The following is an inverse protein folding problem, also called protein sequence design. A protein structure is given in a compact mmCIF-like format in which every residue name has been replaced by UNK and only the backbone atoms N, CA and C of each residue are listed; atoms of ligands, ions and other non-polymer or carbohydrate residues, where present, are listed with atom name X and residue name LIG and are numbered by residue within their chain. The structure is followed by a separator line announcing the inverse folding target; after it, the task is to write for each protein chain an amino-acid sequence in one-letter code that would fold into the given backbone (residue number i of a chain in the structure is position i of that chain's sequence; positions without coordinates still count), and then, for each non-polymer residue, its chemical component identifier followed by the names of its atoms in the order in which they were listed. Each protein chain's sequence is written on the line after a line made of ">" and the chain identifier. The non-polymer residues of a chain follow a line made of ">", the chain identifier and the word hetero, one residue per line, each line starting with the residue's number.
data_IF_316231481771
#
_entry.id   IF_316231481771
#
_cell.length_a   1.000
_cell.length_b   1.000
_cell.length_c   1.000
_cell.angle_alpha   90.00
_cell.angle_beta   90.00
_cell.angle_gamma   90.00
#
_symmetry.space_group_name_H-M   'P 1'
#
loop_
_entity.id
_entity.type
_entity.pdbx_description
1 polymer ?
#
# COMPACT_ATOMS: atom_id res chain seq x y z
N UNK A 1 -6.91 -4.96 -7.65
CA UNK A 1 -5.39 -5.98 -7.91
C UNK A 1 -4.59 -5.32 -8.98
N UNK A 2 -3.65 -5.01 -8.63
CA UNK A 2 -2.07 -4.39 -9.67
C UNK A 2 -1.90 -6.01 -10.44
N UNK A 3 -2.03 -5.37 -12.16
CA UNK A 3 -1.75 -6.68 -12.64
C UNK A 3 0.19 -7.48 -12.94
N UNK A 4 -0.15 -8.31 -12.85
CA UNK A 4 1.47 -9.19 -12.56
C UNK A 4 2.17 -8.78 -13.79
N UNK A 5 3.60 -8.34 -13.11
CA UNK A 5 4.41 -7.61 -13.61
C UNK A 5 4.51 -5.87 -14.28
N UNK A 6 3.69 -5.68 -13.83
CA UNK A 6 2.64 -4.40 -14.11
C UNK A 6 3.54 -3.19 -12.59
N UNK A 7 3.99 -2.23 -13.15
CA UNK A 7 5.38 -1.36 -12.02
C UNK A 7 4.20 -0.17 -12.11
N UNK A 8 3.98 0.14 -10.91
CA UNK A 8 2.46 1.12 -10.58
C UNK A 8 3.29 2.20 -9.53
N UNK A 9 4.11 3.13 -9.86
CA UNK A 9 4.87 4.30 -8.18
C UNK A 9 3.66 5.82 -8.52
N UNK A 10 2.64 5.93 -7.11
CA UNK A 10 1.76 6.68 -7.29
C UNK A 10 2.76 8.12 -6.62
N UNK A 11 2.20 8.88 -7.77
CA UNK A 11 2.75 10.07 -7.19
C UNK A 11 2.16 10.63 -5.46
N UNK A 12 3.32 11.67 -4.73
CA UNK A 12 2.92 11.86 -3.58
C UNK A 12 0.75 12.57 -3.45
N UNK A 13 0.68 12.67 -4.32
CA UNK A 13 -0.82 13.44 -3.98
C UNK A 13 -1.61 11.77 -3.99
N UNK A 14 -1.43 11.23 -5.52
CA UNK A 14 -2.42 9.91 -5.34
C UNK A 14 -2.01 9.08 -4.22
N UNK A 15 -0.80 8.95 -3.60
CA UNK A 15 -0.76 8.32 -2.18
C UNK A 15 -1.33 9.32 -1.09
N UNK A 16 -1.47 10.56 -0.94
CA UNK A 16 -2.21 11.37 0.08
C UNK A 16 -3.59 10.66 -0.21
N UNK A 17 -4.16 10.59 -1.43
CA UNK A 17 -5.49 10.56 -1.47
C UNK A 17 -6.16 8.62 -1.05
N UNK A 18 -5.44 7.97 -1.50
CA UNK A 18 -5.32 6.56 -1.22
C UNK A 18 -5.27 6.35 0.39
N UNK A 19 -4.33 6.74 1.09
CA UNK A 19 -3.93 6.80 2.23
C UNK A 19 -5.50 7.39 3.59
N UNK A 20 -6.06 8.24 2.43
CA UNK A 20 -7.29 9.20 3.26
C UNK A 20 -8.47 7.97 3.40
N UNK A 21 -8.23 7.63 1.83
CA UNK A 21 -9.33 6.32 1.69
C UNK A 21 -9.06 5.54 2.15
N UNK A 22 -8.04 4.54 2.62
CA UNK A 22 -7.60 3.30 3.46
C UNK A 22 -8.22 3.60 5.09
N UNK A 23 -7.74 5.27 5.74
CA UNK A 23 -7.71 5.39 7.01
C UNK A 23 -9.20 5.71 6.91
N UNK A 24 -10.27 6.11 6.56
CA UNK A 24 -11.78 5.93 6.43
C UNK A 24 -12.57 4.63 6.49
N UNK A 25 -11.84 4.04 6.17
CA UNK A 25 -12.19 2.38 6.03
C UNK A 25 -13.50 2.38 5.43
N UNK A 26 -13.79 3.43 4.86
CA UNK A 26 -15.25 3.34 3.95
C UNK A 26 -15.51 3.99 2.94
N UNK A 27 -16.75 4.20 1.74
CA UNK A 27 -16.34 4.67 0.71
C UNK A 27 -16.34 6.27 1.18
N UNK A 28 -15.65 7.62 0.15
CA UNK A 28 -15.75 9.03 0.42
C UNK A 28 -15.78 9.51 -0.98
N UNK A 29 -16.57 10.31 -0.90
CA UNK A 29 -16.73 11.24 -1.98
C UNK A 29 -15.57 12.32 -1.45
N UNK A 30 -15.22 13.05 -2.90
CA UNK A 30 -14.20 13.87 -3.11
C UNK A 30 -14.35 15.03 -1.89
N UNK A 31 -15.51 15.42 -1.79
CA UNK A 31 -15.24 16.53 -0.30
C UNK A 31 -15.31 16.31 1.19
N UNK A 32 -15.09 14.35 1.21
CA UNK A 32 -14.56 13.81 2.31
C UNK A 32 -13.47 14.31 2.68
N UNK A 33 -12.90 13.44 1.56
CA UNK A 33 -11.27 12.90 0.82
C UNK A 33 -10.68 14.87 1.41
N UNK A 34 -10.85 15.66 0.84
CA UNK A 34 -10.55 17.07 1.07
C UNK A 34 -10.74 17.37 2.59
N UNK A 35 -11.95 17.25 3.60
CA UNK A 35 -11.96 17.63 4.68
C UNK A 35 -11.26 16.83 4.94
N UNK A 36 -10.67 15.93 5.28
CA UNK A 36 -9.66 14.47 6.00
C UNK A 36 -8.40 14.90 5.33
N UNK A 37 -8.23 15.79 4.70
CA UNK A 37 -6.78 16.02 4.42
C UNK A 37 -6.51 17.42 3.92
N UNK A 38 -6.76 18.86 4.77
CA UNK A 38 -6.63 20.04 4.00
C UNK A 38 -5.33 20.83 3.36
N UNK A 39 -4.65 19.56 3.38
CA UNK A 39 -3.30 19.91 2.08
C UNK A 39 -3.95 19.98 0.78
N UNK A 40 -4.85 18.96 0.96
CA UNK A 40 -5.73 18.23 -0.78
C UNK A 40 -6.80 19.71 -1.39
N UNK A 41 -6.18 19.91 -2.25
CA UNK A 41 -7.48 20.68 -2.73
C UNK A 41 -8.28 19.82 -3.56
N UNK A 42 -9.56 20.47 -4.04
CA UNK A 42 -10.71 19.92 -4.73
C UNK A 42 -10.15 19.39 -6.12
N UNK A 43 -9.91 20.38 -6.64
CA UNK A 43 -8.90 20.73 -8.03
C UNK A 43 -7.93 19.15 -7.91
N UNK A 44 -7.55 19.17 -7.39
CA UNK A 44 -6.42 18.12 -6.98
C UNK A 44 -7.14 16.95 -6.82
N UNK A 45 -7.99 16.65 -6.04
CA UNK A 45 -8.37 15.17 -5.27
C UNK A 45 -9.31 14.93 -6.56
N UNK A 46 -9.85 15.37 -7.14
CA UNK A 46 -10.55 15.33 -8.28
C UNK A 46 -10.11 14.47 -9.42
N UNK A 47 -8.94 15.50 -10.05
CA UNK A 47 -7.88 15.09 -11.18
C UNK A 47 -7.17 13.72 -10.17
N UNK A 48 -6.27 13.57 -9.23
CA UNK A 48 -6.25 12.03 -8.76
C UNK A 48 -7.46 11.30 -8.58
N UNK A 49 -8.69 11.52 -8.44
CA UNK A 49 -9.73 10.23 -8.34
C UNK A 49 -9.99 9.69 -9.77
N UNK A 50 -10.10 10.54 -10.84
CA UNK A 50 -10.23 10.30 -12.33
C UNK A 50 -8.66 9.72 -12.76
N UNK A 51 -7.75 9.78 -12.51
CA UNK A 51 -6.48 8.73 -12.39
C UNK A 51 -6.66 7.97 -12.12
N UNK A 52 -6.96 7.33 -10.96
CA UNK A 52 -6.90 6.24 -9.76
C UNK A 52 -7.62 5.53 -10.43
N UNK A 53 -9.02 5.89 -10.82
CA UNK A 53 -10.54 5.31 -11.57
C UNK A 53 -9.65 4.39 -12.86
N UNK A 54 -9.41 5.10 -13.68
CA UNK A 54 -8.53 5.33 -15.38
C UNK A 54 -7.61 4.27 -15.16
N UNK A 55 -6.95 3.52 -14.13
CA UNK A 55 -5.78 3.11 -13.58
C UNK A 55 -6.61 1.82 -13.17
N UNK A 56 -7.91 1.55 -12.30
CA UNK A 56 -8.55 0.60 -11.51
C UNK A 56 -7.59 0.36 -10.44
N UNK A 57 -7.49 1.51 -9.99
CA UNK A 57 -7.23 1.03 -8.35
C UNK A 57 -8.00 1.56 -7.57
N UNK A 58 -8.69 2.24 -7.94
CA UNK A 58 -9.93 2.85 -7.18
C UNK A 58 -11.30 2.30 -7.92
N UNK A 59 -12.15 2.19 -6.98
CA UNK A 59 -14.06 2.65 -7.74
C UNK A 59 -14.62 2.94 -7.34
N UNK A 60 -15.93 3.22 -8.08
CA UNK A 60 -16.94 4.75 -7.29
C UNK A 60 -17.75 3.05 -6.86
N UNK A 61 -17.99 3.32 -5.58
CA UNK A 61 -18.66 2.60 -4.70
C UNK A 61 -20.12 2.52 -4.60
N UNK A 62 -20.66 4.01 -4.76
CA UNK A 62 -22.37 4.67 -4.77
C UNK A 62 -22.03 5.86 -5.07
N UNK A 63 -23.26 6.05 -5.00
CA UNK A 63 -23.86 7.91 -5.42
C UNK A 63 -24.78 7.82 -4.27
N UNK A 64 -24.19 9.05 -3.56
CA UNK A 64 -24.59 9.45 -1.95
C UNK A 64 -24.83 10.97 -2.30
N UNK A 65 -25.67 12.02 -1.42
CA UNK A 65 -25.45 13.21 -1.18
C UNK A 65 -24.89 13.44 -0.02
N UNK A 66 -24.12 14.47 -1.11
CA UNK A 66 -23.13 15.63 -0.61
C UNK A 66 -23.77 16.61 -0.01
N UNK A 67 -24.16 17.31 1.30
CA UNK A 67 -25.11 18.09 1.20
C UNK A 67 -26.33 18.26 0.41
N UNK A 68 -26.50 19.19 -0.66
CA UNK A 68 -27.58 19.19 -1.44
C UNK A 68 -27.45 18.22 -2.29
N UNK A 69 -26.19 17.64 -3.17
CA UNK A 69 -25.86 17.50 -4.53
C UNK A 69 -25.17 16.15 -4.46
N UNK A 70 -25.68 14.88 -5.26
CA UNK A 70 -25.58 13.85 -5.37
C UNK A 70 -24.05 14.01 -5.91
N UNK A 71 -23.61 12.80 -5.42
CA UNK A 71 -21.75 12.91 -5.60
C UNK A 71 -21.66 11.57 -5.64
N UNK A 72 -20.44 10.94 -6.01
CA UNK A 72 -19.43 9.56 -6.29
C UNK A 72 -19.12 9.62 -5.03
N UNK A 73 -19.00 8.15 -4.52
CA UNK A 73 -18.33 7.75 -2.92
C UNK A 73 -17.47 6.42 -4.16
N UNK A 74 -15.77 6.67 -3.20
CA UNK A 74 -15.15 5.93 -4.07
C UNK A 74 -14.31 5.28 -2.98
N UNK A 75 -13.65 3.77 -3.46
CA UNK A 75 -13.55 2.40 -2.86
C UNK A 75 -12.13 2.52 -3.01
N UNK A 76 -11.21 2.14 -2.51
CA UNK A 76 -9.82 1.41 -2.71
C UNK A 76 -9.92 0.03 -3.49
N UNK A 77 -9.96 -0.43 -4.54
CA UNK A 77 -9.64 -1.82 -5.35
C UNK A 77 -8.09 -2.53 -4.63
N UNK A 78 -7.53 -1.51 -4.28
CA UNK A 78 -5.72 -2.23 -3.55
C UNK A 78 -5.88 -2.13 -1.68
N UNK A 79 -5.95 -3.09 -1.37
CA UNK A 79 -5.72 -2.82 -0.03
C UNK A 79 -4.37 -2.14 0.34
N UNK A 80 -4.25 -1.09 1.45
CA UNK A 80 -2.89 -0.68 2.51
C UNK A 80 -1.82 -1.94 2.24
N UNK A 81 -2.11 -2.80 2.81
CA UNK A 81 -1.07 -4.04 2.64
C UNK A 81 -0.31 -4.23 1.44
N UNK A 82 -1.71 -4.77 0.17
CA UNK A 82 -1.10 -4.89 -1.19
C UNK A 82 -0.53 -4.03 -1.79
N UNK A 83 -0.55 -2.87 -1.40
CA UNK A 83 -0.03 -1.67 -1.91
C UNK A 83 1.58 -1.67 -1.36
N UNK A 84 1.46 -1.28 0.25
CA UNK A 84 2.96 -1.79 1.16
C UNK A 84 4.10 -2.91 0.32
N UNK A 85 3.28 -3.71 0.41
CA UNK A 85 3.71 -5.05 -0.10
C UNK A 85 4.18 -5.54 -1.68
N UNK A 86 3.45 -4.57 -2.52
CA UNK A 86 3.92 -4.64 -3.87
C UNK A 86 4.96 -3.13 -3.98
N UNK A 87 5.13 -2.09 -3.48
CA UNK A 87 6.08 -1.21 -3.17
C UNK A 87 7.38 -2.03 -2.93
N UNK A 88 7.17 -2.96 -1.55
CA UNK A 88 8.24 -3.38 -0.65
C UNK A 88 8.83 -4.35 -2.00
N UNK A 89 8.00 -5.31 -2.35
CA UNK A 89 8.64 -6.20 -3.25
C UNK A 89 9.24 -5.50 -4.64
N UNK A 90 9.11 -4.76 -5.43
CA UNK A 90 10.05 -4.05 -6.62
C UNK A 90 11.41 -3.35 -5.57
N UNK A 91 11.34 -3.11 -4.91
CA UNK A 91 12.39 -2.59 -4.13
C UNK A 91 13.50 -3.74 -3.46
N UNK A 92 12.70 -4.42 -3.27
CA UNK A 92 13.72 -6.07 -3.01
C UNK A 92 14.05 -6.76 -4.35
N UNK A 93 13.59 -6.54 -5.42
CA UNK A 93 13.71 -6.91 -6.53
C UNK A 93 15.28 -6.24 -6.93
N UNK A 94 15.26 -4.53 -6.89
CA UNK A 94 16.48 -4.02 -7.69
C UNK A 94 17.62 -4.21 -6.32
N UNK A 95 17.00 -4.56 -5.00
CA UNK A 95 18.25 -4.79 -4.43
C UNK A 95 18.93 -6.29 -4.43
N UNK A 96 17.85 -7.58 -4.94
CA UNK A 96 18.49 -8.63 -5.12
C UNK A 96 19.77 -8.81 -6.09
N UNK A 97 19.76 -7.87 -6.77
CA UNK A 97 21.00 -7.85 -7.86
C UNK A 97 22.27 -7.60 -7.17
N UNK A 98 21.93 -6.51 -6.36
CA UNK A 98 23.33 -5.80 -5.39
C UNK A 98 23.65 -7.00 -4.05
N UNK A 99 22.63 -7.07 -3.49
CA UNK A 99 22.14 -8.06 -2.04
C UNK A 99 21.75 -9.39 -2.01
N UNK A 100 22.55 -9.91 -0.72
CA UNK A 100 22.16 -11.55 -0.91
C UNK A 100 21.04 -11.27 -0.31
N UNK A 101 20.15 -12.30 0.19
CA UNK A 101 18.81 -11.80 1.15
C UNK A 101 19.50 -12.23 2.73
N UNK A 102 20.39 -13.11 2.58
CA UNK A 102 21.37 -13.40 3.77
C UNK A 102 22.00 -12.40 4.58
N UNK A 103 22.53 -11.41 3.44
CA UNK A 103 23.40 -10.09 3.71
C UNK A 103 21.69 -8.88 4.20
N UNK A 104 20.85 -9.11 3.36
CA UNK A 104 19.81 -8.08 3.97
C UNK A 104 19.75 -8.39 5.52
N UNK A 105 19.02 -9.69 5.82
CA UNK A 105 18.45 -10.02 7.08
C UNK A 105 19.44 -9.47 8.49
N UNK A 106 20.76 -9.96 8.19
CA UNK A 106 22.03 -9.54 8.75
C UNK A 106 21.85 -7.85 9.20
N UNK A 107 21.68 -6.88 8.36
CA UNK A 107 21.49 -5.77 8.12
C UNK A 107 20.43 -4.90 9.09
N UNK A 108 19.36 -6.01 9.03
CA UNK A 108 17.98 -5.49 9.66
C UNK A 108 17.79 -6.18 10.54
N UNK A 109 18.73 -6.87 11.61
CA UNK A 109 18.66 -7.61 12.47
C UNK A 109 19.65 -7.03 13.43
N UNK A 110 20.60 -6.38 12.79
CA UNK A 110 22.24 -5.45 13.19
C UNK A 110 21.56 -4.14 13.96
N UNK A 111 20.57 -3.85 13.38
CA UNK A 111 19.79 -2.57 13.60
C UNK A 111 18.59 -2.52 14.74
N UNK A 112 18.57 -3.68 14.85
CA UNK A 112 17.22 -3.91 16.01
C UNK A 112 17.99 -4.04 17.13
N UNK A 113 17.55 -2.75 18.17
CA UNK A 113 18.06 -3.17 19.60
C UNK A 113 17.52 -3.61 20.83
N UNK A 114 15.95 -4.51 20.25
CA UNK A 114 15.53 -5.48 21.02
C UNK A 114 15.71 -6.45 20.62
N UNK A 115 16.72 -7.16 21.51
CA UNK A 115 17.25 -8.28 21.51
C UNK A 115 15.73 -9.53 21.97
N UNK A 116 15.24 -9.62 22.80
CA UNK A 116 14.04 -10.48 22.83
C UNK A 116 12.93 -10.97 21.44
N UNK A 117 13.28 -9.65 20.79
CA UNK A 117 11.45 -9.65 19.37
C UNK A 117 13.00 -9.93 18.67
N UNK A 118 14.54 -10.02 18.59
CA UNK A 118 15.49 -10.74 17.15
C UNK A 118 15.48 -11.99 18.02
N UNK A 119 15.13 -12.67 18.66
CA UNK A 119 15.35 -14.35 19.41
C UNK A 119 14.33 -14.71 19.27
N UNK A 120 13.01 -13.80 19.17
CA UNK A 120 11.29 -14.88 18.77
C UNK A 120 11.72 -14.36 17.21
N UNK A 121 11.58 -13.32 16.34
CA UNK A 121 12.06 -13.42 15.13
C UNK A 121 12.73 -14.60 14.41
N UNK A 122 13.78 -14.57 15.10
CA UNK A 122 14.52 -16.02 14.45
C UNK A 122 14.11 -17.01 14.63
N UNK A 123 13.40 -17.61 15.82
CA UNK A 123 12.57 -19.05 15.78
C UNK A 123 11.37 -18.86 14.53
N UNK A 124 10.86 -17.96 14.24
CA UNK A 124 9.74 -17.82 13.30
C UNK A 124 10.18 -17.81 12.12
N UNK A 125 11.81 -17.22 11.98
CA UNK A 125 12.21 -17.38 10.28
C UNK A 125 12.31 -19.03 10.66
N UNK A 126 13.12 -19.47 11.53
CA UNK A 126 13.86 -21.03 11.76
C UNK A 126 12.82 -21.79 10.92
N UNK A 127 11.48 -21.98 11.30
CA UNK A 127 10.47 -22.58 10.98
C UNK A 127 10.07 -21.94 9.42
N UNK A 128 10.37 -21.07 9.11
CA UNK A 128 9.72 -20.97 8.03
C UNK A 128 10.57 -21.72 7.38
N UNK A 129 11.77 -20.95 7.05
CA UNK A 129 13.61 -21.54 6.27
C UNK A 129 12.90 -23.23 6.51
N UNK A 130 12.29 -23.77 7.46
CA UNK A 130 12.38 -25.35 7.10
C UNK A 130 10.94 -25.69 6.34
N UNK A 131 10.05 -25.16 6.00
CA UNK A 131 9.03 -25.54 5.49
C UNK A 131 9.44 -24.00 3.97
N UNK A 132 10.03 -23.56 3.90
CA UNK A 132 10.70 -23.52 2.29
C UNK A 132 11.64 -24.73 1.62
N UNK A 133 12.46 -24.91 2.88
CA UNK A 133 13.46 -26.14 2.45
C UNK A 133 12.69 -27.82 1.65
N UNK A 134 11.85 -27.95 2.55
CA UNK A 134 10.65 -28.75 2.20
C UNK A 134 9.68 -28.75 1.15
N UNK A 135 9.07 -27.51 0.66
CA UNK A 135 8.93 -27.14 -0.48
C UNK A 135 9.82 -27.30 -2.26
N UNK A 136 11.21 -27.27 -1.61
CA UNK A 136 12.15 -27.48 -2.88
C UNK A 136 12.82 -29.00 -2.83
N UNK A 137 12.27 -29.54 -1.89
CA UNK A 137 12.69 -31.08 -1.95
C UNK A 137 11.97 -31.78 -3.01
#
# INVERSE_FOLDING_TARGET
>A
MLAKGKTWAPTRREQDVLEVLWTGEKPMTASEIVNANPELTMNTVQAVLRKLLGQKIIEVADIVYSGPVLSRSYSPLISHDEFISSQFSQDLERLNKTISKPSLLKTLFDAEKDRDRVKAEIEELEQMLEEYRKKLQ
#
